data_IF_766318380597
#
_entry.id   IF_766318380597
#
_cell.length_a   1.000
_cell.length_b   1.000
_cell.length_c   1.000
_cell.angle_alpha   90.00
_cell.angle_beta   90.00
_cell.angle_gamma   90.00
#
_symmetry.space_group_name_H-M   'P 1'
#
loop_
_entity.id
_entity.type
_entity.pdbx_description
1 polymer ?
#
# COMPACT_ATOMS: atom_id res chain seq x y z
N UNK A 1 -5.71 29.52 32.89
CA UNK A 1 -4.61 29.09 32.01
C UNK A 1 -4.57 27.60 30.87
N UNK A 2 -4.69 26.41 31.64
CA UNK A 2 -4.98 25.38 31.10
C UNK A 2 -6.06 25.03 29.65
N UNK A 3 -7.27 25.52 29.54
CA UNK A 3 -8.04 25.45 28.27
C UNK A 3 -7.55 26.19 26.79
N UNK A 4 -6.79 27.38 26.91
CA UNK A 4 -5.89 27.60 25.85
C UNK A 4 -4.93 26.90 24.90
N UNK A 5 -4.46 26.24 26.26
CA UNK A 5 -2.96 25.31 25.72
C UNK A 5 -3.51 23.70 25.42
N UNK A 6 -4.56 23.26 26.08
CA UNK A 6 -5.69 22.02 25.29
C UNK A 6 -6.16 22.50 23.67
N UNK A 7 -6.89 23.59 23.50
CA UNK A 7 -7.29 24.66 22.15
C UNK A 7 -5.89 24.41 20.98
N UNK A 8 -4.96 25.29 21.50
CA UNK A 8 -3.79 24.68 20.58
C UNK A 8 -3.49 23.47 20.31
N UNK A 9 -3.19 22.44 21.17
CA UNK A 9 -2.56 21.46 20.81
C UNK A 9 -3.50 20.29 20.13
N UNK A 10 -5.19 20.71 19.95
CA UNK A 10 -5.96 19.75 19.42
C UNK A 10 -6.10 20.98 17.82
N UNK A 11 -5.72 21.64 17.47
CA UNK A 11 -5.59 22.88 16.63
C UNK A 11 -4.28 21.89 15.56
N UNK A 12 -3.08 21.65 16.34
CA UNK A 12 -2.06 20.92 15.77
C UNK A 12 -2.25 19.61 15.21
N UNK A 13 -3.06 19.20 16.30
CA UNK A 13 -3.33 17.03 15.88
C UNK A 13 -4.13 17.36 14.27
N UNK A 14 -4.73 18.36 13.69
CA UNK A 14 -5.79 18.43 12.49
C UNK A 14 -4.91 18.08 11.47
N UNK A 15 -3.76 18.74 11.18
CA UNK A 15 -2.72 18.55 10.42
C UNK A 15 -2.45 17.08 9.98
N UNK A 16 -2.41 16.09 10.23
CA UNK A 16 -1.73 14.81 10.40
C UNK A 16 -2.01 14.12 9.16
N UNK A 17 -3.93 14.48 8.70
CA UNK A 17 -4.27 13.74 7.37
C UNK A 17 -3.51 14.16 6.41
N UNK A 18 -2.64 14.23 5.87
CA UNK A 18 -2.42 14.28 4.38
C UNK A 18 -2.96 13.09 3.51
N UNK A 19 -3.84 13.19 3.01
CA UNK A 19 -4.16 12.04 1.53
C UNK A 19 -3.68 12.44 0.88
N UNK A 20 -2.30 11.95 0.74
CA UNK A 20 -1.44 12.13 -0.43
C UNK A 20 -1.49 10.83 -1.77
N UNK A 21 -1.84 11.87 -2.79
CA UNK A 21 -1.88 10.94 -3.85
C UNK A 21 -0.86 11.01 -4.91
N UNK A 22 -0.15 9.91 -5.01
CA UNK A 22 0.68 9.98 -5.53
C UNK A 22 0.76 9.49 -7.44
N UNK A 23 1.89 9.86 -8.18
CA UNK A 23 1.81 10.61 -9.41
C UNK A 23 1.85 8.71 -9.97
N UNK A 24 1.63 8.66 -11.11
CA UNK A 24 1.11 7.47 -11.79
C UNK A 24 2.60 6.68 -11.85
N UNK A 25 3.79 7.62 -12.36
CA UNK A 25 4.93 7.51 -12.41
C UNK A 25 5.94 7.08 -11.20
N UNK A 26 5.59 7.88 -10.27
CA UNK A 26 6.27 7.59 -8.97
C UNK A 26 5.95 6.07 -8.11
N UNK A 27 4.50 5.95 -8.61
CA UNK A 27 3.44 5.09 -7.78
C UNK A 27 4.57 3.75 -8.75
N UNK A 28 4.36 3.70 -10.25
CA UNK A 28 4.89 2.40 -11.08
C UNK A 28 6.43 1.91 -10.21
N UNK A 29 6.87 3.07 -10.57
CA UNK A 29 8.61 2.99 -9.39
C UNK A 29 8.77 2.39 -8.31
N UNK A 30 7.72 2.90 -7.49
CA UNK A 30 7.63 2.33 -6.41
C UNK A 30 7.22 0.50 -5.96
N UNK A 31 6.73 0.41 -7.29
CA UNK A 31 5.93 -0.90 -7.05
C UNK A 31 7.47 -1.57 -8.30
N UNK A 32 8.27 -1.04 -8.98
CA UNK A 32 8.95 -1.95 -9.62
C UNK A 32 10.05 -2.27 -8.49
N UNK A 33 10.53 -1.16 -7.85
CA UNK A 33 11.77 -0.86 -7.14
C UNK A 33 11.45 -2.04 -5.99
N UNK A 34 10.07 -2.48 -5.37
CA UNK A 34 9.67 -3.51 -4.39
C UNK A 34 10.11 -4.60 -4.71
N UNK A 35 9.21 -4.95 -6.05
CA UNK A 35 9.54 -6.17 -7.20
C UNK A 35 11.00 -6.58 -7.50
N UNK A 36 11.91 -5.88 -8.03
CA UNK A 36 13.02 -5.70 -8.42
C UNK A 36 14.01 -6.40 -6.58
N UNK A 37 13.64 -5.94 -5.72
CA UNK A 37 14.29 -6.08 -4.82
C UNK A 37 13.98 -7.71 -4.02
N UNK A 38 12.33 -7.76 -4.26
CA UNK A 38 11.97 -9.48 -4.10
C UNK A 38 12.61 -10.25 -4.91
N UNK A 39 12.57 -10.11 -5.90
CA UNK A 39 13.38 -10.61 -7.37
C UNK A 39 14.61 -11.13 -7.38
N UNK A 40 15.67 -10.12 -6.81
CA UNK A 40 17.16 -10.42 -6.17
C UNK A 40 17.31 -11.13 -5.15
N UNK A 41 16.29 -10.85 -4.16
CA UNK A 41 15.99 -11.75 -2.96
C UNK A 41 15.98 -13.04 -3.12
N UNK A 42 15.13 -13.66 -3.93
CA UNK A 42 14.61 -14.90 -4.24
C UNK A 42 15.18 -15.95 -5.20
N UNK A 43 16.11 -15.01 -6.33
CA UNK A 43 17.31 -15.72 -7.34
C UNK A 43 15.93 -15.80 -8.86
N UNK A 44 14.66 -15.11 -8.70
CA UNK A 44 13.85 -15.56 -9.56
C UNK A 44 13.34 -14.23 -10.10
N UNK A 45 12.95 -14.07 -11.67
CA UNK A 45 12.50 -12.88 -12.36
C UNK A 45 11.26 -12.60 -11.76
N UNK A 46 11.18 -10.96 -12.27
CA UNK A 46 9.99 -10.16 -11.52
C UNK A 46 8.75 -10.78 -12.41
N UNK A 47 7.95 -11.50 -11.69
CA UNK A 47 6.51 -11.99 -12.26
C UNK A 47 5.53 -11.16 -13.50
N UNK A 48 5.27 -11.52 -14.24
CA UNK A 48 4.29 -11.22 -15.21
C UNK A 48 3.22 -11.07 -15.39
N UNK A 49 1.94 -10.22 -15.58
CA UNK A 49 2.14 -8.93 -15.90
C UNK A 49 2.49 -8.12 -14.85
N UNK A 50 3.56 -6.97 -15.01
CA UNK A 50 3.60 -6.37 -13.53
C UNK A 50 2.29 -5.04 -13.84
N UNK A 51 1.65 -5.06 -12.47
CA UNK A 51 0.73 -3.81 -12.39
C UNK A 51 0.83 -2.69 -12.99
N UNK A 52 0.04 -2.43 -13.77
CA UNK A 52 0.04 -0.76 -14.09
C UNK A 52 -0.61 0.00 -14.01
N UNK A 53 0.14 1.52 -13.74
CA UNK A 53 -0.43 2.20 -13.11
C UNK A 53 -1.17 3.37 -14.39
N UNK A 54 -2.28 3.62 -14.44
CA UNK A 54 -2.58 4.50 -15.18
C UNK A 54 -3.13 6.02 -14.19
N UNK A 55 -3.13 5.95 -13.14
CA UNK A 55 -3.53 6.94 -13.03
C UNK A 55 -3.00 8.08 -10.73
N UNK A 56 -3.21 8.49 -10.67
CA UNK A 56 -2.48 8.67 -9.41
C UNK A 56 -3.05 7.45 -8.35
N UNK A 57 -2.21 7.38 -7.43
CA UNK A 57 -2.73 6.08 -6.61
C UNK A 57 -2.51 6.51 -4.98
N UNK A 58 -3.53 6.52 -3.95
CA UNK A 58 -3.68 6.92 -2.70
C UNK A 58 -2.26 5.76 -2.01
N UNK A 59 -1.63 7.23 -1.47
CA UNK A 59 -0.27 6.58 -0.93
C UNK A 59 -0.65 5.34 0.28
N UNK A 60 -1.12 5.35 0.85
CA UNK A 60 -1.71 4.51 1.92
C UNK A 60 -2.01 3.09 1.14
N UNK A 61 -2.60 2.66 -0.67
CA UNK A 61 -2.69 1.88 -0.73
C UNK A 61 -1.40 1.08 -1.72
N UNK A 62 -0.49 2.35 -2.40
CA UNK A 62 0.72 2.17 -2.77
C UNK A 62 1.68 1.61 -1.70
N UNK A 63 1.75 2.10 -0.16
CA UNK A 63 2.46 1.39 0.83
C UNK A 63 2.20 -0.21 1.11
N UNK A 64 0.90 -0.18 1.48
CA UNK A 64 0.35 -1.71 1.46
C UNK A 64 0.72 -2.58 0.50
N UNK A 65 1.07 -2.24 -0.77
CA UNK A 65 1.37 -2.84 -2.10
C UNK A 65 2.56 -3.22 -1.98
N UNK A 66 3.48 -2.13 -2.01
CA UNK A 66 5.16 -2.49 -1.62
C UNK A 66 5.35 -3.50 -0.87
N UNK A 67 4.98 -2.92 0.58
CA UNK A 67 4.97 -4.15 1.47
C UNK A 67 4.68 -5.31 1.73
N UNK A 68 3.58 -5.73 1.01
CA UNK A 68 2.83 -6.63 0.73
C UNK A 68 4.03 -7.58 -0.33
N UNK A 69 4.30 -6.56 -1.20
CA UNK A 69 5.75 -7.85 -2.32
C UNK A 69 7.08 -7.62 -1.37
N UNK A 70 7.54 -6.82 -0.28
CA UNK A 70 8.73 -7.51 -0.01
C UNK A 70 9.02 -8.19 1.08
N UNK A 71 7.72 -8.06 1.67
CA UNK A 71 7.09 -9.57 2.50
C UNK A 71 6.72 -10.62 2.76
N UNK A 72 6.68 -10.88 0.91
CA UNK A 72 6.12 -12.01 0.24
C UNK A 72 7.63 -13.06 0.65
N UNK A 73 6.95 -14.74 0.66
CA UNK A 73 7.82 -15.79 0.91
C UNK A 73 8.23 -15.90 -0.74
N UNK A 74 9.41 -16.69 -1.00
CA UNK A 74 10.49 -17.20 -1.77
C UNK A 74 9.86 -18.56 -2.19
N UNK A 75 8.89 -18.75 -3.59
CA UNK A 75 9.41 -18.06 -4.92
C UNK A 75 8.54 -16.98 -5.27
N UNK A 76 9.15 -15.73 -5.93
CA UNK A 76 8.12 -14.67 -5.98
C UNK A 76 7.08 -14.95 -7.62
N UNK A 77 6.36 -15.38 -7.26
CA UNK A 77 5.49 -15.98 -8.82
C UNK A 77 4.28 -15.15 -9.01
N UNK A 78 4.10 -14.51 -8.23
CA UNK A 78 3.08 -13.54 -8.55
C UNK A 78 3.05 -12.29 -7.02
N UNK A 79 2.48 -11.09 -8.19
CA UNK A 79 1.87 -10.35 -6.86
C UNK A 79 1.00 -10.37 -5.84
N UNK A 80 0.88 -9.98 -4.46
CA UNK A 80 0.16 -10.13 -3.47
C UNK A 80 -1.28 -9.27 -3.93
N UNK A 81 -2.21 -10.35 -3.33
CA UNK A 81 -3.40 -9.96 -3.80
C UNK A 81 -3.99 -8.40 -3.03
N UNK A 82 -2.93 -7.75 -2.08
CA UNK A 82 -3.24 -6.70 -1.47
C UNK A 82 -2.74 -5.19 -2.56
N UNK A 83 -2.16 -6.05 -3.58
CA UNK A 83 -1.63 -4.79 -5.03
C UNK A 83 -2.54 -4.45 -5.56
N UNK A 84 -4.55 -5.40 -5.40
CA UNK A 84 -5.19 -4.63 -6.05
C UNK A 84 -5.66 -3.34 -5.66
N UNK A 85 -5.37 -3.06 -4.17
CA UNK A 85 -6.21 -1.75 -3.64
C UNK A 85 -5.15 -0.32 -4.63
N UNK A 86 -4.13 -0.45 -5.27
CA UNK A 86 -3.96 0.28 -6.05
C UNK A 86 -4.39 1.11 -7.18
N UNK A 87 -5.65 -0.14 -7.40
CA UNK A 87 -6.83 0.25 -8.34
C UNK A 87 -8.12 0.67 -7.89
N UNK A 88 -8.20 1.27 -6.51
CA UNK A 88 -9.20 1.65 -5.90
C UNK A 88 -8.61 3.20 -5.37
N UNK A 89 -10.00 4.25 -6.40
CA UNK A 89 -10.11 5.56 -5.52
C UNK A 89 -10.10 6.10 -4.55
N UNK A 90 -10.79 5.36 -3.37
CA UNK A 90 -11.33 5.66 -2.31
C UNK A 90 -10.75 4.74 -1.44
N UNK A 91 -9.75 5.38 -0.52
CA UNK A 91 -9.21 4.77 0.71
C UNK A 91 -9.88 3.55 1.37
N UNK A 92 -9.91 2.50 0.75
CA UNK A 92 -10.78 1.66 1.80
C UNK A 92 -10.91 1.95 3.07
N UNK A 93 -12.16 2.49 3.87
CA UNK A 93 -12.59 3.13 4.98
C UNK A 93 -11.84 2.36 6.12
N UNK A 94 -11.65 2.84 7.19
CA UNK A 94 -10.82 1.64 8.48
C UNK A 94 -10.44 0.14 8.19
N UNK A 95 -9.90 -0.21 7.31
CA UNK A 95 -9.46 -1.64 6.93
C UNK A 95 -8.16 -1.34 8.44
N UNK A 96 -7.88 -1.55 9.59
CA UNK A 96 -6.93 -1.42 9.99
C UNK A 96 -5.79 -2.26 9.70
N UNK A 97 -4.41 -1.35 9.54
CA UNK A 97 -2.84 -1.68 8.85
C UNK A 97 -3.12 -3.13 9.49
N UNK A 98 -3.51 -3.64 10.41
CA UNK A 98 -3.25 -4.97 11.41
C UNK A 98 -3.89 -5.98 11.07
N UNK A 99 -4.81 -6.03 10.05
CA UNK A 99 -5.63 -7.04 9.89
C UNK A 99 -5.09 -7.76 8.11
N UNK A 100 -4.83 -9.06 8.47
CA UNK A 100 -4.44 -9.90 7.65
C UNK A 100 -5.46 -10.06 6.24
N UNK A 101 -4.80 -9.72 5.13
CA UNK A 101 -5.70 -9.53 4.05
C UNK A 101 -5.59 -10.95 3.30
N UNK A 102 -4.70 -11.82 3.71
CA UNK A 102 -4.60 -13.01 3.31
C UNK A 102 -5.76 -13.68 3.72
N UNK A 103 -6.31 -13.63 5.13
CA UNK A 103 -7.40 -15.01 5.84
C UNK A 103 -8.77 -13.74 5.25
N UNK A 104 -8.36 -12.15 5.55
CA UNK A 104 -9.68 -12.03 4.98
C UNK A 104 -10.56 -12.17 4.01
N UNK A 105 -9.59 -12.11 2.46
CA UNK A 105 -9.94 -12.50 1.13
C UNK A 105 -9.62 -13.41 0.69
N UNK A 106 -9.18 -14.63 1.29
CA UNK A 106 -8.86 -15.90 0.58
C UNK A 106 -10.04 -16.39 1.76
N UNK A 107 -10.87 -16.58 2.21
CA UNK A 107 -12.06 -16.87 2.98
C UNK A 107 -12.99 -17.16 1.86
N UNK A 108 -12.88 -16.28 0.72
CA UNK A 108 -14.36 -16.48 -0.22
C UNK A 108 -14.01 -17.77 -0.59
N UNK A 109 -14.86 -18.78 0.09
CA UNK A 109 -15.37 -19.86 -0.85
C UNK A 109 -16.22 -19.60 -1.86
N UNK A 110 -16.02 -20.53 -2.78
CA UNK A 110 -16.92 -20.08 -4.59
C UNK A 110 -18.42 -20.37 -3.94
#
# INVERSE_FOLDING_TARGET
>A
MGFVSILVLVVFLQNCVKSEVVSAGDSQSQIYAAANYLSNKCGNPIPTPMPFIVQGVQQRNLDICTIAITQSECPFISYPLACVLIYVDNPIGDIPWYINFQEVFVKIKL
#
